data_IF_594996068137
#
_entry.id   IF_594996068137
#
_cell.length_a   1.000
_cell.length_b   1.000
_cell.length_c   1.000
_cell.angle_alpha   90.00
_cell.angle_beta   90.00
_cell.angle_gamma   90.00
#
_symmetry.space_group_name_H-M   'P 1'
#
loop_
_entity.id
_entity.type
_entity.pdbx_description
1 polymer ?
#
# COMPACT_ATOMS: atom_id res chain seq x y z
N UNK A 1 -2.29 34.28 6.20
CA UNK A 1 -2.92 34.29 5.52
C UNK A 1 -1.27 33.34 4.81
N UNK A 2 -0.04 33.88 4.99
CA UNK A 2 0.95 33.30 4.81
C UNK A 2 1.44 31.86 5.62
N UNK A 3 0.93 31.86 6.34
CA UNK A 3 1.33 30.28 6.99
C UNK A 3 0.54 29.68 6.60
N UNK A 4 -0.64 29.48 5.94
CA UNK A 4 -1.45 28.62 5.44
C UNK A 4 -0.57 27.84 4.16
N UNK A 5 -0.93 28.80 3.46
CA UNK A 5 0.29 28.31 1.93
C UNK A 5 1.17 27.50 2.32
N UNK A 6 2.37 28.17 2.94
CA UNK A 6 3.58 27.46 3.59
C UNK A 6 3.25 25.75 3.67
N UNK A 7 2.27 25.86 4.73
CA UNK A 7 1.90 24.43 5.35
C UNK A 7 1.22 23.92 4.69
N UNK A 8 0.43 23.73 3.15
CA UNK A 8 -0.46 23.12 2.19
C UNK A 8 0.79 22.95 1.33
N UNK A 9 1.87 23.55 0.89
CA UNK A 9 3.25 23.26 0.37
C UNK A 9 4.11 21.99 1.12
N UNK A 10 4.13 22.12 2.23
CA UNK A 10 4.69 21.25 3.27
C UNK A 10 4.04 20.15 3.10
N UNK A 11 2.39 20.10 2.98
CA UNK A 11 1.83 19.11 3.29
C UNK A 11 1.96 17.96 1.63
N UNK A 12 1.96 18.85 0.76
CA UNK A 12 1.58 18.37 -0.66
C UNK A 12 3.14 17.85 -1.00
N UNK A 13 4.39 18.15 -0.35
CA UNK A 13 5.67 17.54 -0.82
C UNK A 13 6.13 16.45 0.03
N UNK A 14 5.26 16.13 1.48
CA UNK A 14 4.73 15.27 2.40
C UNK A 14 4.45 14.08 1.72
N UNK A 15 2.70 14.54 0.76
CA UNK A 15 2.49 13.56 0.25
C UNK A 15 2.73 13.05 -0.82
N UNK A 16 3.75 13.37 -1.33
CA UNK A 16 4.09 13.34 -2.79
C UNK A 16 5.13 12.14 -2.44
N UNK A 17 6.50 12.66 -1.64
CA UNK A 17 7.32 11.73 -0.65
C UNK A 17 7.18 10.50 0.00
N UNK A 18 6.15 10.52 0.07
CA UNK A 18 5.53 9.24 1.51
C UNK A 18 5.33 8.18 0.94
N UNK A 19 4.61 7.77 -0.36
CA UNK A 19 4.54 6.53 -1.52
C UNK A 19 6.18 6.08 -1.91
N UNK A 20 7.23 7.10 -1.77
CA UNK A 20 8.08 6.75 -2.32
C UNK A 20 9.21 6.30 -1.10
N UNK A 21 8.85 6.91 0.22
CA UNK A 21 9.59 6.26 0.98
C UNK A 21 9.32 4.79 1.65
N UNK A 22 7.61 5.19 1.94
CA UNK A 22 7.25 3.78 2.63
C UNK A 22 7.68 2.47 1.44
N UNK A 23 7.68 3.34 0.57
CA UNK A 23 7.10 1.62 -0.62
C UNK A 23 9.14 1.31 -0.32
N UNK A 24 10.12 2.15 -0.47
CA UNK A 24 11.34 1.91 -0.08
C UNK A 24 11.71 1.34 1.28
N UNK A 25 10.91 1.98 2.03
CA UNK A 25 11.04 1.38 3.75
C UNK A 25 10.46 -0.11 3.42
N UNK A 26 9.24 -0.26 3.43
CA UNK A 26 9.04 -1.57 3.18
C UNK A 26 9.04 -2.94 2.07
N UNK A 27 9.09 -1.93 0.70
CA UNK A 27 9.54 -3.35 -0.11
C UNK A 27 11.22 -3.68 -0.41
N UNK A 28 11.97 -2.37 0.51
CA UNK A 28 13.94 -3.03 0.02
C UNK A 28 14.32 -4.35 0.61
N UNK A 29 13.94 -4.48 1.90
CA UNK A 29 14.24 -6.06 2.44
C UNK A 29 13.57 -6.93 1.54
N UNK A 30 12.59 -6.80 0.62
CA UNK A 30 12.00 -8.19 0.16
C UNK A 30 12.51 -7.83 -1.56
N UNK A 31 12.63 -6.23 -1.97
CA UNK A 31 13.59 -6.37 -3.23
C UNK A 31 15.12 -7.10 -3.23
N UNK A 32 16.07 -6.76 -2.35
CA UNK A 32 17.08 -7.27 -1.81
C UNK A 32 17.03 -8.76 -2.14
N UNK A 33 15.86 -9.73 -1.28
CA UNK A 33 15.71 -10.72 -0.95
C UNK A 33 15.88 -11.49 -2.77
N UNK A 34 14.64 -10.75 -3.39
CA UNK A 34 14.15 -10.99 -4.69
C UNK A 34 15.84 -11.14 -5.78
N UNK A 35 16.23 -9.95 -5.52
CA UNK A 35 17.56 -9.94 -6.43
C UNK A 35 18.39 -10.99 -6.31
N UNK A 36 18.67 -11.25 -4.74
CA UNK A 36 19.74 -12.48 -4.41
C UNK A 36 19.08 -13.80 -4.93
N UNK A 37 18.00 -14.22 -4.74
CA UNK A 37 17.73 -16.02 -4.69
C UNK A 37 17.53 -16.76 -6.38
N UNK A 38 16.35 -15.49 -7.20
CA UNK A 38 15.94 -15.51 -8.27
C UNK A 38 14.78 -16.80 -8.54
N UNK A 39 13.99 -17.59 -7.39
CA UNK A 39 13.59 -17.82 -7.37
C UNK A 39 12.44 -18.05 -8.73
N UNK A 40 11.67 -19.50 -8.88
CA UNK A 40 10.82 -19.74 -9.83
C UNK A 40 9.74 -18.93 -8.98
N UNK A 41 8.82 -18.17 -10.03
CA UNK A 41 7.28 -17.57 -9.85
C UNK A 41 6.57 -18.56 -9.41
N UNK A 42 5.89 -18.60 -8.48
CA UNK A 42 4.56 -19.24 -8.30
C UNK A 42 3.38 -18.28 -7.70
N UNK A 43 2.47 -19.34 -8.61
CA UNK A 43 1.00 -18.53 -8.27
C UNK A 43 0.40 -18.95 -7.47
N UNK A 44 -0.38 -18.44 -6.10
CA UNK A 44 -1.17 -19.04 -5.37
C UNK A 44 -2.27 -18.90 -5.50
N UNK A 45 -3.49 -19.39 -4.79
CA UNK A 45 -4.84 -19.02 -4.48
C UNK A 45 -5.16 -17.94 -3.45
N UNK A 46 -3.97 -17.91 -2.29
CA UNK A 46 -3.75 -16.67 -1.79
C UNK A 46 -3.77 -15.34 -2.54
N UNK A 47 -2.99 -15.57 -3.46
CA UNK A 47 -2.71 -14.15 -4.31
C UNK A 47 -3.89 -13.47 -5.11
N UNK A 48 -4.46 -14.68 -5.58
CA UNK A 48 -6.24 -14.16 -6.40
C UNK A 48 -6.83 -14.01 -5.29
N UNK A 49 -7.38 -14.09 -3.78
CA UNK A 49 -7.36 -13.69 -3.13
C UNK A 49 -7.58 -11.83 -2.22
N UNK A 50 -5.90 -12.16 -2.47
CA UNK A 50 -4.89 -10.75 -2.43
C UNK A 50 -5.33 -9.79 -3.52
N UNK A 51 -5.70 -9.94 -4.20
CA UNK A 51 -6.10 -9.04 -5.26
C UNK A 51 -7.90 -8.91 -5.10
N UNK A 52 -8.25 -9.64 -5.19
CA UNK A 52 -10.18 -9.54 -4.81
C UNK A 52 -10.32 -8.39 -3.48
N UNK A 53 -9.35 -8.74 -2.45
CA UNK A 53 -9.22 -7.75 -0.73
C UNK A 53 -9.09 -6.58 -1.56
N UNK A 54 -7.62 -6.53 -2.17
CA UNK A 54 -7.08 -5.21 -2.27
C UNK A 54 -8.19 -4.27 -3.46
N UNK A 55 -7.99 -4.69 -4.00
CA UNK A 55 -9.46 -4.23 -5.66
C UNK A 55 -10.55 -3.41 -4.98
N UNK A 56 -11.30 -4.26 -3.39
CA UNK A 56 -12.41 -3.75 -2.83
C UNK A 56 -12.05 -2.27 -2.16
N UNK A 57 -10.79 -2.36 -1.72
CA UNK A 57 -10.39 -0.83 -0.93
C UNK A 57 -11.07 0.52 -1.98
N UNK A 58 -10.01 0.43 -2.84
CA UNK A 58 -10.57 1.91 -3.53
C UNK A 58 -11.76 2.07 -4.37
N UNK A 59 -12.30 0.90 -4.58
CA UNK A 59 -13.98 0.56 -4.80
C UNK A 59 -14.79 1.36 -4.01
N UNK A 60 -14.41 0.74 -2.44
CA UNK A 60 -15.08 0.95 -1.17
C UNK A 60 -14.60 2.70 -1.17
N UNK A 61 -13.58 3.22 -1.59
CA UNK A 61 -13.23 4.63 -1.26
C UNK A 61 -13.87 5.43 -2.17
N UNK A 62 -14.14 5.26 -3.63
CA UNK A 62 -14.80 5.77 -4.83
C UNK A 62 -16.25 5.87 -4.44
N UNK A 63 -17.21 4.54 -3.75
CA UNK A 63 -18.53 4.55 -3.39
C UNK A 63 -18.39 5.50 -2.02
N UNK A 64 -17.53 5.67 -1.55
CA UNK A 64 -17.97 6.42 0.31
C UNK A 64 -17.81 7.81 -0.49
N UNK A 65 -16.59 8.55 -1.61
CA UNK A 65 -16.07 9.81 -1.65
C UNK A 65 -17.11 10.51 -2.88
N UNK A 66 -17.36 9.47 -3.93
CA UNK A 66 -18.09 10.08 -4.94
C UNK A 66 -19.54 10.00 -4.77
N UNK A 67 -19.90 11.46 -5.01
CA UNK A 67 -21.52 11.76 -5.01
C UNK A 67 -22.12 10.39 -5.75
N UNK A 68 -23.35 9.75 -5.15
CA UNK A 68 -24.22 9.32 -6.48
C UNK A 68 -25.13 9.63 -7.26
N UNK A 69 -24.84 9.41 -8.74
CA UNK A 69 -25.01 10.09 -9.73
C UNK A 69 -26.46 9.96 -9.71
N UNK A 70 -27.54 11.37 -9.64
CA UNK A 70 -28.55 11.72 -10.25
C UNK A 70 -29.70 11.58 -11.40
N UNK A 71 -28.47 11.44 -12.20
CA UNK A 71 -29.49 10.51 -13.52
C UNK A 71 -27.92 10.02 -14.35
N UNK A 72 -28.29 8.99 -15.41
CA UNK A 72 -27.27 7.52 -15.69
C UNK A 72 -26.26 8.67 -16.70
N UNK A 73 -26.33 9.89 -17.56
CA UNK A 73 -25.60 10.45 -17.83
C UNK A 73 -24.56 11.12 -17.33
N UNK A 74 -24.83 11.21 -15.93
CA UNK A 74 -23.42 11.93 -15.00
C UNK A 74 -22.61 10.92 -14.26
N UNK A 75 -22.81 9.61 -15.21
CA UNK A 75 -21.58 8.79 -14.26
C UNK A 75 -20.52 8.29 -14.46
N UNK A 76 -19.91 9.39 -15.78
CA UNK A 76 -18.93 9.25 -16.49
C UNK A 76 -17.49 8.78 -15.56
N UNK A 77 -17.23 10.12 -14.78
CA UNK A 77 -16.21 10.32 -13.78
C UNK A 77 -16.13 9.65 -12.84
N UNK A 78 -17.27 8.70 -12.21
CA UNK A 78 -17.00 7.37 -11.47
C UNK A 78 -16.20 6.64 -11.86
N UNK A 79 -17.20 6.30 -13.31
CA UNK A 79 -16.64 4.91 -14.15
C UNK A 79 -15.23 5.13 -14.45
N UNK A 80 -14.44 5.85 -14.94
CA UNK A 80 -13.20 6.37 -15.30
C UNK A 80 -12.54 6.36 -13.47
N UNK A 81 -13.19 6.55 -12.65
CA UNK A 81 -12.12 6.55 -11.11
C UNK A 81 -12.32 5.04 -11.05
N UNK A 82 -13.32 3.98 -11.07
CA UNK A 82 -13.59 2.75 -11.37
C UNK A 82 -12.39 2.03 -11.93
N UNK A 83 -12.11 2.29 -13.16
CA UNK A 83 -11.34 1.66 -13.73
C UNK A 83 -9.98 1.79 -13.95
N UNK A 84 -9.50 3.30 -13.65
CA UNK A 84 -8.66 4.11 -12.82
C UNK A 84 -7.82 2.82 -11.59
N UNK A 85 -8.73 2.80 -10.39
CA UNK A 85 -8.65 2.03 -9.25
C UNK A 85 -8.87 0.46 -9.32
N UNK A 86 -8.96 0.08 -10.73
CA UNK A 86 -9.07 -1.34 -10.55
C UNK A 86 -7.40 -1.51 -11.14
N UNK A 87 -7.28 -0.74 -12.13
CA UNK A 87 -5.84 -0.93 -13.20
C UNK A 87 -4.67 -0.35 -11.93
N UNK A 88 -4.48 0.53 -10.99
CA UNK A 88 -3.52 0.43 -10.49
C UNK A 88 -3.64 -0.53 -9.43
N UNK A 89 -4.71 -1.22 -8.46
CA UNK A 89 -4.76 -2.75 -7.59
C UNK A 89 -4.09 -3.56 -8.83
N UNK A 90 -4.23 -3.76 -9.77
CA UNK A 90 -4.04 -4.81 -10.44
C UNK A 90 -2.11 -4.61 -10.43
N UNK A 91 -1.54 -3.37 -10.91
CA UNK A 91 -0.46 -3.09 -11.09
C UNK A 91 0.39 -3.66 -9.60
N UNK A 92 0.01 -2.91 -8.82
CA UNK A 92 0.10 -3.00 -7.36
C UNK A 92 0.46 -4.36 -6.86
N UNK A 93 -0.70 -5.00 -6.98
CA UNK A 93 -0.38 -6.32 -6.74
C UNK A 93 0.43 -7.36 -7.10
N UNK A 94 0.42 -7.14 -9.36
CA UNK A 94 1.14 -7.92 -9.85
C UNK A 94 2.75 -7.52 -9.20
N UNK A 95 2.86 -6.86 -9.20
CA UNK A 95 4.40 -6.13 -8.55
C UNK A 95 4.60 -6.92 -7.15
N UNK A 96 3.52 -6.63 -6.36
CA UNK A 96 4.17 -7.66 -5.25
C UNK A 96 4.37 -8.74 -5.05
N UNK A 97 3.15 -9.85 -5.77
CA UNK A 97 3.13 -10.96 -6.15
C UNK A 97 4.49 -11.62 -6.81
N UNK A 98 4.86 -10.69 -7.97
CA UNK A 98 6.11 -11.22 -8.39
C UNK A 98 7.85 -10.97 -7.69
N UNK A 99 7.43 -9.88 -6.99
CA UNK A 99 8.46 -9.89 -6.00
C UNK A 99 8.57 -10.96 -4.70
N UNK A 100 7.64 -11.26 -4.27
CA UNK A 100 7.09 -12.64 -3.52
C UNK A 100 7.80 -13.82 -3.50
N UNK A 101 7.47 -14.18 -4.99
CA UNK A 101 7.73 -15.37 -5.50
C UNK A 101 9.54 -15.09 -5.84
N UNK A 102 9.59 -14.02 -6.38
CA UNK A 102 11.26 -14.17 -6.69
C UNK A 102 11.99 -13.84 -5.62
N UNK A 103 11.00 -13.54 -3.82
CA UNK A 103 12.41 -13.67 -2.88
C UNK A 103 11.94 -15.36 -2.18
N UNK A 104 11.43 -16.05 -3.15
CA UNK A 104 11.16 -17.18 -2.63
C UNK A 104 10.30 -17.62 -1.31
N UNK A 105 9.52 -16.54 -1.26
CA UNK A 105 8.54 -16.89 0.11
C UNK A 105 7.72 -18.00 -0.23
N UNK A 106 7.72 -19.26 -0.01
CA UNK A 106 6.84 -20.29 -0.16
C UNK A 106 5.98 -21.10 0.81
N UNK A 107 5.93 -20.52 1.90
CA UNK A 107 5.25 -20.53 3.14
C UNK A 107 3.80 -19.56 2.92
N UNK A 108 2.54 -20.73 2.92
CA UNK A 108 1.61 -20.07 2.86
C UNK A 108 1.20 -18.41 4.14
N UNK A 109 1.49 -19.46 5.42
CA UNK A 109 1.51 -18.56 5.98
C UNK A 109 1.79 -16.85 5.91
N UNK A 110 3.23 -17.18 5.88
CA UNK A 110 4.18 -15.45 5.58
C UNK A 110 3.32 -15.22 4.01
N UNK A 111 3.02 -15.76 3.22
CA UNK A 111 2.63 -15.03 2.19
C UNK A 111 1.25 -14.46 2.13
N UNK A 112 0.63 -15.45 3.26
CA UNK A 112 -0.82 -14.80 3.70
C UNK A 112 -0.99 -13.19 4.70
N UNK A 113 0.36 -13.09 5.50
CA UNK A 113 0.51 -12.23 6.09
C UNK A 113 0.80 -10.70 5.05
N UNK A 114 1.55 -10.91 4.27
CA UNK A 114 2.07 -10.08 2.80
C UNK A 114 1.41 -9.67 1.99
N UNK A 115 -0.01 -10.65 1.83
CA UNK A 115 -0.81 -10.24 0.70
C UNK A 115 -1.74 -9.28 1.70
N UNK A 116 -2.25 -9.89 2.98
CA UNK A 116 -3.89 -9.44 3.40
C UNK A 116 -3.64 -7.78 4.29
N UNK A 117 -2.06 -8.07 5.28
CA UNK A 117 -2.04 -6.65 5.72
C UNK A 117 -0.69 -5.80 5.40
N UNK A 118 0.34 -6.33 4.69
CA UNK A 118 1.55 -5.78 4.29
C UNK A 118 1.44 -4.98 2.94
N UNK A 119 0.71 -5.68 2.10
CA UNK A 119 0.34 -5.06 0.53
C UNK A 119 -0.99 -4.22 1.38
N UNK A 120 -2.08 -4.51 1.46
CA UNK A 120 -2.61 -3.15 1.93
C UNK A 120 -2.41 -2.02 2.78
N UNK A 121 -1.39 -2.12 3.58
CA UNK A 121 -1.18 -1.21 4.37
C UNK A 121 0.36 -0.97 2.95
N UNK A 122 0.82 -1.07 2.56
CA UNK A 122 1.75 -0.22 1.93
C UNK A 122 0.67 0.38 0.64
N UNK A 123 0.15 -0.02 0.15
CA UNK A 123 -1.39 0.45 -0.51
C UNK A 123 -1.63 1.88 0.07
N UNK A 124 -2.12 1.99 1.24
CA UNK A 124 -3.27 2.68 2.18
C UNK A 124 -2.47 3.67 2.45
N UNK A 125 -1.75 3.54 3.14
CA UNK A 125 -0.34 4.28 3.82
C UNK A 125 0.25 4.98 2.15
N UNK A 126 0.02 4.74 1.26
CA UNK A 126 0.46 5.80 -0.49
C UNK A 126 -0.54 7.02 -0.37
N UNK A 127 -1.77 6.34 -0.20
CA UNK A 127 -2.77 7.64 -0.14
C UNK A 127 -3.45 8.61 1.16
N UNK A 128 -3.04 7.63 2.10
CA UNK A 128 -3.74 8.20 3.04
C UNK A 128 -3.10 9.42 4.11
N UNK A 129 -1.18 9.87 3.68
CA UNK A 129 -1.05 11.13 3.91
C UNK A 129 -1.81 12.04 3.14
N UNK A 130 -1.77 11.91 1.92
CA UNK A 130 -2.94 12.98 0.96
C UNK A 130 -4.08 13.11 1.49
N UNK A 131 -5.09 12.41 2.43
CA UNK A 131 -6.08 12.59 2.84
C UNK A 131 -6.09 13.26 3.97
N UNK A 132 -5.28 12.68 5.07
CA UNK A 132 -4.96 13.97 6.48
C UNK A 132 -4.43 14.89 5.79
N UNK A 133 -3.43 14.91 5.05
CA UNK A 133 -3.51 16.53 4.75
C UNK A 133 -4.24 17.26 4.31
N UNK A 134 -5.58 17.46 3.65
CA UNK A 134 -6.74 17.46 3.09
C UNK A 134 -7.47 17.68 4.51
N UNK A 135 -7.17 17.30 5.12
CA UNK A 135 -8.79 17.05 6.48
C UNK A 135 -7.56 18.05 7.44
N UNK A 136 -6.20 17.82 7.50
CA UNK A 136 -5.55 19.00 8.44
C UNK A 136 -6.04 20.76 7.77
N UNK A 137 -5.42 20.60 6.87
CA UNK A 137 -5.69 21.95 5.86
C UNK A 137 -7.45 22.36 6.41
N UNK A 138 -8.65 21.61 6.52
CA UNK A 138 -9.66 22.25 6.85
C UNK A 138 -9.66 21.64 7.86
N UNK A 139 -10.54 23.42 8.94
CA UNK A 139 -10.34 23.85 10.26
C UNK A 139 -10.54 22.64 11.23
N UNK A 140 -11.98 22.01 10.96
CA UNK A 140 -13.18 21.39 11.82
C UNK A 140 -12.25 19.79 11.71
N UNK A 141 -11.56 19.14 11.36
CA UNK A 141 -11.43 17.84 11.56
C UNK A 141 -9.62 17.40 12.10
N UNK A 142 -8.93 18.55 12.64
CA UNK A 142 -7.25 18.56 12.74
C UNK A 142 -6.92 17.20 13.79
N UNK A 143 -7.57 17.22 14.96
CA UNK A 143 -7.42 15.66 15.56
C UNK A 143 -7.88 14.67 14.94
N UNK A 144 -8.36 14.60 13.56
CA UNK A 144 -8.67 13.24 12.94
C UNK A 144 -7.48 13.14 11.99
N UNK A 145 -7.41 14.21 11.70
CA UNK A 145 -5.96 14.28 10.81
C UNK A 145 -4.45 13.85 11.40
N UNK A 146 -4.16 14.02 12.64
CA UNK A 146 -3.45 14.13 13.42
C UNK A 146 -3.62 12.39 13.73
N UNK A 147 -4.62 11.68 14.31
CA UNK A 147 -4.53 10.12 14.65
C UNK A 147 -4.10 9.29 12.92
N UNK A 148 -5.13 9.64 12.16
CA UNK A 148 -4.66 9.13 10.27
C UNK A 148 -3.61 9.45 10.06
N UNK A 149 -2.48 10.38 10.17
CA UNK A 149 -0.90 10.37 10.14
C UNK A 149 -0.45 9.26 10.98
N UNK A 150 -0.58 9.17 12.47
CA UNK A 150 0.01 8.38 13.11
C UNK A 150 -0.27 6.99 13.08
N UNK A 151 -1.51 6.51 12.62
CA UNK A 151 -1.94 5.47 12.14
C UNK A 151 -0.91 4.82 11.12
N UNK A 152 -1.05 6.10 10.11
CA UNK A 152 -0.15 5.56 8.60
C UNK A 152 1.41 4.78 9.16
N UNK A 153 1.97 6.19 10.36
CA UNK A 153 3.04 5.45 11.02
C UNK A 153 3.51 4.01 11.25
N UNK A 154 2.51 4.09 12.41
CA UNK A 154 2.26 2.65 12.89
C UNK A 154 2.13 1.54 11.87
N UNK A 155 1.41 1.68 11.19
CA UNK A 155 1.19 0.38 10.57
C UNK A 155 2.21 0.40 9.44
N UNK A 156 3.08 1.27 8.82
CA UNK A 156 4.46 1.36 8.07
C UNK A 156 5.35 0.70 8.64
N UNK A 157 5.57 1.19 10.25
CA UNK A 157 6.58 0.35 10.53
C UNK A 157 6.32 -0.96 10.88
N UNK A 158 5.29 -1.07 11.13
CA UNK A 158 4.71 -2.61 11.48
C UNK A 158 4.62 -3.48 10.75
N UNK A 159 4.46 -2.95 9.47
CA UNK A 159 4.65 -4.11 8.18
C UNK A 159 5.94 -4.01 7.65
N UNK A 160 6.82 -2.84 7.80
CA UNK A 160 8.43 -2.82 7.44
C UNK A 160 8.99 -3.90 8.79
N UNK A 161 8.73 -3.74 10.13
CA UNK A 161 9.09 -4.88 10.62
C UNK A 161 8.91 -6.08 10.65
N UNK A 162 7.54 -6.14 10.16
CA UNK A 162 6.68 -7.89 9.37
C UNK A 162 7.40 -8.15 8.25
N UNK A 163 7.62 -7.32 7.23
CA UNK A 163 8.26 -8.27 6.39
C UNK A 163 10.07 -8.41 6.59
N UNK A 164 10.85 -7.84 7.74
CA UNK A 164 11.73 -7.86 7.65
C UNK A 164 12.06 -9.44 8.21
N UNK A 165 10.98 -9.58 9.10
CA UNK A 165 10.91 -10.81 9.86
C UNK A 165 10.62 -11.84 8.93
N UNK A 166 10.07 -11.89 8.17
CA UNK A 166 9.16 -12.57 7.10
C UNK A 166 10.69 -13.11 6.39
N UNK A 167 11.37 -12.33 5.71
CA UNK A 167 12.45 -12.60 4.66
C UNK A 167 13.45 -13.16 5.44
N UNK A 168 13.69 -12.92 6.73
CA UNK A 168 15.12 -13.58 7.87
C UNK A 168 14.46 -15.11 8.02
N UNK A 169 13.05 -15.23 8.00
CA UNK A 169 12.74 -16.78 8.54
C UNK A 169 12.31 -17.35 7.28
N UNK A 170 12.47 -16.55 6.07
CA UNK A 170 12.60 -17.44 4.47
C UNK A 170 14.20 -17.48 4.18
N UNK A 171 15.28 -16.92 5.15
CA UNK A 171 16.35 -17.50 4.30
C UNK A 171 17.13 -18.91 4.56
N UNK A 172 17.09 -19.47 3.40
CA UNK A 172 17.86 -21.09 4.11
C UNK A 172 19.08 -20.77 5.24
N UNK A 173 19.18 -21.71 6.05
CA UNK A 173 20.43 -21.92 6.68
C UNK A 173 21.92 -22.28 6.14
N UNK A 174 22.28 -21.24 5.43
CA UNK A 174 23.27 -21.57 4.54
C UNK A 174 24.67 -21.70 5.63
N UNK A 175 24.54 -20.85 6.77
CA UNK A 175 25.51 -20.80 7.34
C UNK A 175 26.09 -22.17 8.65
N UNK A 176 25.71 -23.16 8.52
CA UNK A 176 26.82 -23.84 9.16
C UNK A 176 27.26 -25.26 8.33
N UNK A 177 27.61 -25.11 6.94
CA UNK A 177 28.19 -26.32 6.41
C UNK A 177 29.19 -25.61 5.35
N UNK A 178 29.82 -24.41 5.50
CA UNK A 178 31.16 -23.41 5.53
C UNK A 178 31.67 -23.24 6.18
#
# INVERSE_FOLDING_TARGET
>A
MVWSDVLLGIALIAGLASPILIGAYILSPLDKAAKHRRSPFRYTMTDFFGLMFLVQLPMAAVNGFVPKPTSFDDNSGAILLYVLALLVSAVVWWTAVRTFGKAGITRVKDRMWLVFFVLPAGYYNAFLPWVACAMIAHRPTRLWGVLLAAEVVVTTIAAGILVRRIVKKSQPVVAELA
#
